data_IF_826985274416
#
_entry.id   IF_826985274416
#
_cell.length_a   1.000
_cell.length_b   1.000
_cell.length_c   1.000
_cell.angle_alpha   90.00
_cell.angle_beta   90.00
_cell.angle_gamma   90.00
#
_symmetry.space_group_name_H-M   'P 1'
#
loop_
_entity.id
_entity.type
_entity.pdbx_description
1 polymer ?
#
# COMPACT_ATOMS: atom_id res chain seq x y z
N UNK A 1 3.02 2.02 -16.29
CA UNK A 1 3.87 2.98 -15.39
C UNK A 1 3.72 3.16 -14.14
N UNK A 2 2.30 2.41 -13.58
CA UNK A 2 2.09 2.49 -12.33
C UNK A 2 0.57 1.34 -11.85
N UNK A 3 0.11 1.82 -10.67
CA UNK A 3 -1.35 1.48 -10.44
C UNK A 3 -1.98 2.15 -9.63
N UNK A 4 -3.24 2.15 -9.43
CA UNK A 4 -4.14 2.96 -8.94
C UNK A 4 -5.01 1.76 -7.94
N UNK A 5 -4.78 2.12 -6.81
CA UNK A 5 -5.25 1.29 -5.46
C UNK A 5 -6.85 1.96 -4.70
N UNK A 6 -7.85 1.43 -5.07
CA UNK A 6 -9.02 2.26 -4.71
C UNK A 6 -9.41 2.16 -3.36
N UNK A 7 -9.73 2.71 -2.49
CA UNK A 7 -10.19 2.61 -1.29
C UNK A 7 -11.27 1.50 -0.87
N UNK A 8 -11.11 0.52 -0.34
CA UNK A 8 -11.93 -0.64 -0.10
C UNK A 8 -13.47 -0.31 0.41
N UNK A 9 -14.70 -0.64 0.32
CA UNK A 9 -15.98 0.22 0.14
C UNK A 9 -16.82 -0.90 0.67
N UNK A 10 -17.60 -1.20 2.15
CA UNK A 10 -18.87 -1.77 2.54
C UNK A 10 -20.08 -1.64 1.54
N UNK A 11 -20.03 -1.84 0.08
CA UNK A 11 -21.39 -1.24 -0.87
C UNK A 11 -21.50 -0.06 -0.53
N UNK A 12 -22.10 0.35 -2.18
CA UNK A 12 -21.83 2.02 -2.33
C UNK A 12 -22.37 2.56 -0.89
N UNK A 13 -20.87 3.15 -0.46
CA UNK A 13 -21.29 3.87 0.49
C UNK A 13 -21.24 5.33 -0.24
N UNK A 14 -22.80 6.06 0.51
CA UNK A 14 -22.75 7.28 -0.02
C UNK A 14 -21.58 8.43 0.19
N UNK A 15 -20.59 8.64 1.09
CA UNK A 15 -19.73 9.18 1.20
C UNK A 15 -18.34 8.48 1.20
N UNK A 16 -17.69 9.38 0.39
CA UNK A 16 -16.29 8.68 -0.08
C UNK A 16 -15.17 9.04 0.89
N UNK A 17 -14.90 7.69 1.29
CA UNK A 17 -13.77 7.50 2.78
C UNK A 17 -12.17 7.62 1.63
N UNK A 18 -12.05 8.59 1.23
CA UNK A 18 -10.69 8.74 0.64
C UNK A 18 -10.04 8.73 -1.09
N UNK A 19 -9.33 9.01 -1.23
CA UNK A 19 -8.61 9.13 -2.64
C UNK A 19 -8.08 8.03 -3.19
N UNK A 20 -8.01 7.46 -4.52
CA UNK A 20 -7.08 6.25 -4.78
C UNK A 20 -5.71 6.46 -4.24
N UNK A 21 -5.32 5.93 -3.96
CA UNK A 21 -3.59 5.58 -3.80
C UNK A 21 -2.77 5.43 -5.24
N UNK A 22 -2.28 5.96 -5.59
CA UNK A 22 -0.92 5.35 -6.83
C UNK A 22 0.09 5.10 -6.05
N UNK A 23 0.73 3.86 -6.54
CA UNK A 23 1.90 2.78 -6.77
C UNK A 23 2.55 3.02 -8.10
N UNK A 24 3.83 3.73 -7.65
CA UNK A 24 4.53 3.87 -8.93
C UNK A 24 5.00 2.26 -8.87
N UNK A 25 5.64 1.72 -10.11
CA UNK A 25 5.69 -0.21 -10.20
C UNK A 25 7.34 -0.15 -9.93
N UNK A 26 8.25 0.87 -9.19
CA UNK A 26 9.53 0.53 -9.03
C UNK A 26 9.37 1.81 -7.62
N UNK A 27 10.34 1.70 -6.54
CA UNK A 27 10.88 2.80 -5.66
C UNK A 27 12.17 3.53 -6.06
N UNK A 28 12.84 3.02 -6.87
CA UNK A 28 13.67 3.81 -7.76
C UNK A 28 13.28 5.01 -8.72
N UNK A 29 12.46 4.71 -9.47
CA UNK A 29 10.91 5.53 -10.25
C UNK A 29 10.82 6.45 -9.55
N UNK A 30 10.00 6.11 -8.26
CA UNK A 30 10.00 7.20 -7.72
C UNK A 30 10.81 8.38 -7.28
N UNK A 31 11.78 7.93 -6.70
CA UNK A 31 12.36 8.60 -6.15
C UNK A 31 13.71 9.27 -6.89
N UNK A 32 13.67 8.91 -8.08
CA UNK A 32 13.99 9.48 -9.66
C UNK A 32 13.53 10.75 -9.83
N UNK A 33 12.17 10.50 -9.98
CA UNK A 33 11.16 11.92 -10.33
C UNK A 33 11.47 12.99 -8.97
N UNK A 34 11.48 12.23 -8.51
CA UNK A 34 11.58 13.33 -7.18
C UNK A 34 13.15 13.72 -6.67
N UNK A 35 13.77 13.73 -7.92
CA UNK A 35 15.03 13.80 -7.86
C UNK A 35 16.18 13.45 -6.26
N UNK A 36 15.96 12.52 -6.06
CA UNK A 36 16.81 11.99 -4.31
C UNK A 36 17.21 10.71 -4.81
N UNK A 37 17.24 10.34 -5.76
CA UNK A 37 18.00 8.79 -6.28
C UNK A 37 19.15 8.80 -6.09
N UNK A 38 20.09 10.08 -5.90
CA UNK A 38 21.71 9.68 -5.62
C UNK A 38 21.88 10.01 -3.96
N UNK A 39 21.15 9.72 -2.82
CA UNK A 39 20.66 10.16 -1.68
C UNK A 39 20.31 8.78 -1.22
N UNK A 40 20.83 8.29 0.15
CA UNK A 40 19.89 7.52 1.15
C UNK A 40 18.92 7.76 0.90
N UNK A 41 17.43 6.57 0.89
CA UNK A 41 16.69 7.10 1.34
C UNK A 41 15.88 7.89 3.34
N UNK A 42 15.68 8.98 3.15
CA UNK A 42 15.29 9.56 4.09
C UNK A 42 14.00 8.82 5.54
N UNK A 43 13.87 9.40 6.74
CA UNK A 43 12.73 8.23 7.63
C UNK A 43 11.20 8.52 7.02
N UNK A 44 11.14 10.54 6.44
CA UNK A 44 10.11 10.53 5.66
C UNK A 44 9.55 9.94 4.94
N UNK A 45 10.14 9.42 3.52
CA UNK A 45 10.07 8.85 2.22
C UNK A 45 10.31 7.20 2.78
N UNK A 46 10.63 6.88 3.57
CA UNK A 46 10.86 5.16 4.07
C UNK A 46 9.61 4.45 4.05
N UNK A 47 8.66 5.46 4.86
CA UNK A 47 7.05 4.25 5.01
C UNK A 47 6.37 4.46 3.45
N UNK A 48 6.28 5.39 3.00
CA UNK A 48 5.76 5.47 1.94
C UNK A 48 6.93 4.69 0.32
N UNK A 49 7.68 4.73 0.70
CA UNK A 49 8.65 3.39 0.15
C UNK A 49 8.57 2.31 0.50
N UNK A 50 8.67 2.00 1.34
CA UNK A 50 8.14 0.40 1.72
C UNK A 50 6.48 -0.01 1.51
N UNK A 51 5.94 0.67 1.86
CA UNK A 51 4.54 0.08 1.70
C UNK A 51 4.26 0.16 -0.17
N UNK A 52 5.05 0.71 -1.03
CA UNK A 52 5.36 1.03 -2.55
C UNK A 52 5.70 -0.36 -2.99
N UNK A 53 7.16 -0.57 -1.81
CA UNK A 53 7.57 -2.37 -1.79
C UNK A 53 6.58 -3.49 -2.15
N UNK A 54 6.30 -3.53 -0.82
CA UNK A 54 5.26 -4.34 -0.67
C UNK A 54 4.19 -4.51 -1.21
N UNK A 55 3.19 -3.27 -1.62
CA UNK A 55 2.26 -3.15 -3.04
C UNK A 55 2.66 -4.09 -3.76
N UNK A 56 3.95 -3.75 -4.67
CA UNK A 56 4.67 -4.39 -5.62
C UNK A 56 4.83 -5.49 -5.99
N UNK A 57 5.86 -6.13 -4.70
CA UNK A 57 5.98 -7.60 -4.25
C UNK A 57 4.35 -8.48 -4.09
N UNK A 58 3.28 -8.24 -3.81
CA UNK A 58 2.31 -8.73 -3.09
C UNK A 58 1.77 -9.21 -4.38
N UNK A 59 1.56 -7.96 -5.57
CA UNK A 59 0.96 -7.91 -7.21
C UNK A 59 1.91 -8.74 -7.77
N UNK A 60 2.85 -9.00 -7.65
CA UNK A 60 4.11 -9.78 -8.39
C UNK A 60 3.66 -11.62 -8.04
N UNK A 61 4.10 -11.29 -6.44
CA UNK A 61 3.41 -12.68 -6.26
C UNK A 61 2.20 -13.32 -6.48
N UNK A 62 0.73 -12.49 -6.70
CA UNK A 62 -0.17 -12.66 -6.91
C UNK A 62 -0.30 -12.98 -8.40
N UNK A 63 0.23 -12.25 -9.32
CA UNK A 63 0.64 -12.21 -10.55
C UNK A 63 1.17 -14.14 -10.86
N UNK A 64 2.83 -13.87 -10.24
CA UNK A 64 3.48 -15.28 -10.60
C UNK A 64 2.22 -16.59 -10.03
N UNK A 65 1.08 -16.53 -9.28
CA UNK A 65 1.00 -17.81 -8.73
C UNK A 65 -0.90 -17.92 -9.66
N UNK A 66 -1.25 -17.10 -10.39
CA UNK A 66 -1.90 -16.90 -11.29
C UNK A 66 -3.07 -16.76 -10.43
N UNK A 67 -3.12 -16.13 -9.02
CA UNK A 67 -3.88 -15.00 -8.07
C UNK A 67 -4.80 -14.37 -8.85
N UNK A 68 -6.21 -13.93 -8.79
CA UNK A 68 -6.38 -12.33 -9.79
C UNK A 68 -7.16 -11.59 -8.82
N UNK A 69 -6.90 -11.50 -7.27
CA UNK A 69 -7.19 -11.29 -5.84
C UNK A 69 -6.77 -9.55 -6.28
N UNK A 70 -8.25 -8.77 -5.64
CA UNK A 70 -7.76 -7.49 -5.65
C UNK A 70 -7.59 -6.55 -4.82
N UNK A 71 -6.51 -5.40 -4.91
CA UNK A 71 -5.83 -5.16 -3.57
C UNK A 71 -6.39 -3.94 -3.47
N UNK A 72 -6.62 -3.42 -2.03
CA UNK A 72 -7.24 -2.01 -1.49
C UNK A 72 -6.53 -2.06 -0.48
N UNK A 73 -6.91 -0.33 -0.01
CA UNK A 73 -6.07 0.17 1.25
C UNK A 73 -7.65 0.02 1.57
N UNK A 74 -7.72 0.30 3.43
CA UNK A 74 -9.10 0.81 3.88
C UNK A 74 -8.65 2.08 5.11
N UNK A 75 -9.55 2.53 5.72
CA UNK A 75 -9.59 3.58 6.37
C UNK A 75 -11.12 3.89 6.38
N UNK A 76 -11.01 4.13 7.87
CA UNK A 76 -12.34 4.43 8.70
C UNK A 76 -12.44 6.18 9.23
N UNK A 77 -13.22 6.46 9.34
CA UNK A 77 -13.43 8.01 9.54
C UNK A 77 -12.87 8.22 10.94
N UNK A 78 -12.94 7.33 12.01
CA UNK A 78 -12.22 7.30 13.25
C UNK A 78 -10.98 7.33 13.49
N UNK A 79 -10.19 7.00 12.25
CA UNK A 79 -8.56 6.77 11.67
C UNK A 79 -7.93 5.45 11.96
N UNK A 80 -8.55 4.53 11.98
CA UNK A 80 -8.49 2.90 11.54
C UNK A 80 -7.58 3.23 10.14
N UNK A 81 -6.40 2.68 9.76
CA UNK A 81 -5.81 2.46 8.86
C UNK A 81 -5.18 1.53 8.58
N UNK A 82 -5.76 0.74 7.12
CA UNK A 82 -4.38 -0.73 6.50
C UNK A 82 -3.91 -0.44 5.29
N UNK A 83 -2.96 -0.09 5.10
CA UNK A 83 -2.27 0.08 4.10
C UNK A 83 -2.86 -0.60 2.69
N UNK A 84 -2.36 -2.55 2.98
CA UNK A 84 -2.84 -3.20 2.03
C UNK A 84 -3.96 -4.02 2.27
N UNK A 85 -4.90 -4.22 1.34
CA UNK A 85 -6.06 -4.85 1.63
C UNK A 85 -6.34 -5.96 0.45
N UNK A 86 -6.04 -7.44 1.02
CA UNK A 86 -6.26 -8.36 -0.14
C UNK A 86 -7.65 -9.13 -0.30
N UNK A 87 -8.42 -9.03 -1.02
CA UNK A 87 -9.52 -9.62 -1.34
C UNK A 87 -9.54 -11.00 -1.98
N UNK A 88 -9.16 -12.20 -1.06
CA UNK A 88 -8.79 -13.49 -1.19
C UNK A 88 -10.84 -14.39 -1.22
N UNK A 89 -10.42 -15.32 -1.71
CA UNK A 89 -11.59 -16.28 -1.97
C UNK A 89 -11.87 -16.62 -0.33
N UNK A 90 -10.89 -16.68 0.54
CA UNK A 90 -11.51 -16.72 1.85
C UNK A 90 -11.85 -15.93 2.82
N UNK A 91 -12.04 -14.96 2.94
CA UNK A 91 -12.13 -13.68 3.07
C UNK A 91 -10.88 -12.51 3.12
N UNK A 92 -10.68 -11.51 4.12
CA UNK A 92 -9.41 -10.76 4.14
C UNK A 92 -8.54 -10.96 4.49
N UNK A 93 -7.10 -10.68 4.16
CA UNK A 93 -5.84 -10.34 4.61
C UNK A 93 -5.85 -8.75 4.66
N UNK A 94 -5.51 -8.26 5.96
CA UNK A 94 -5.17 -6.87 5.82
C UNK A 94 -3.58 -7.14 6.57
N UNK A 95 -3.03 -6.01 5.91
CA UNK A 95 -1.63 -5.40 5.99
C UNK A 95 -1.27 -4.26 6.66
N UNK A 96 -0.71 -4.11 7.64
CA UNK A 96 -0.44 -2.84 8.12
C UNK A 96 1.33 -2.96 7.79
N UNK A 97 1.54 -1.37 7.28
CA UNK A 97 3.49 -1.13 6.74
C UNK A 97 3.95 -0.41 7.36
N UNK A 98 5.21 -0.70 8.57
CA UNK A 98 5.44 -0.04 9.59
C UNK A 98 6.97 0.13 9.19
N UNK A 99 7.46 1.64 8.49
CA UNK A 99 8.86 1.57 8.50
C UNK A 99 9.55 2.42 9.61
N UNK A 100 10.00 1.25 10.32
CA UNK A 100 10.61 1.49 11.95
C UNK A 100 11.77 1.03 11.69
N UNK A 101 13.10 1.50 12.37
CA UNK A 101 14.31 1.01 12.92
C UNK A 101 14.17 -0.09 13.70
N UNK A 102 13.88 0.06 15.03
CA UNK A 102 13.23 -0.83 15.94
C UNK A 102 11.37 -1.05 16.08
N UNK A 103 11.31 -2.11 16.62
CA UNK A 103 10.36 -2.51 16.61
C UNK A 103 9.50 -1.97 18.82
N UNK A 104 8.85 -1.17 18.23
CA UNK A 104 8.01 -0.59 19.22
C UNK A 104 6.55 -0.91 19.57
N UNK A 105 6.00 -1.92 20.68
CA UNK A 105 4.83 -2.67 20.48
C UNK A 105 4.08 -1.33 21.31
N UNK A 106 3.36 -0.59 20.58
CA UNK A 106 2.06 0.08 21.01
C UNK A 106 0.88 -0.64 21.30
N UNK A 107 0.64 -0.61 22.12
CA UNK A 107 -1.20 -1.16 22.29
C UNK A 107 -1.33 -0.05 23.15
#
# INVERSE_FOLDING_TARGET
MGFWVRPWKLKQATKQVGSPKFYLFDCGVARALSQRLPYPPTDEESGALLETLVFNETRAYLAYHGLHYKLHYWRTYDGAEVDLLCETKNGYVAVEVKAMRRWEHRH
#
